data_IF_976713650137
#
_entry.id   IF_976713650137
#
_cell.length_a   1.000
_cell.length_b   1.000
_cell.length_c   1.000
_cell.angle_alpha   90.00
_cell.angle_beta   90.00
_cell.angle_gamma   90.00
#
_symmetry.space_group_name_H-M   'P 1'
#
loop_
_entity.id
_entity.type
_entity.pdbx_description
1 polymer ?
#
# COMPACT_ATOMS: atom_id res chain seq x y z
N UNK A 1 -11.05 25.98 0.12
CA UNK A 1 -10.39 24.88 -0.81
C UNK A 1 -10.47 23.52 -0.14
N UNK A 2 -10.28 23.41 1.25
CA UNK A 2 -10.37 21.77 1.74
C UNK A 2 -11.60 21.39 1.96
N UNK A 3 -13.15 22.36 1.84
CA UNK A 3 -14.26 22.39 2.20
C UNK A 3 -14.85 22.04 0.31
N UNK A 4 -14.38 22.96 -0.31
CA UNK A 4 -14.49 22.87 -1.97
C UNK A 4 -13.80 21.49 -2.76
N UNK A 5 -12.57 21.29 -2.50
CA UNK A 5 -12.60 19.89 -2.40
C UNK A 5 -13.36 18.84 -1.97
N UNK A 6 -13.62 18.44 -1.10
CA UNK A 6 -14.33 17.81 -0.62
C UNK A 6 -15.79 17.47 -1.22
N UNK A 7 -16.43 19.42 -1.18
CA UNK A 7 -17.53 19.34 -1.97
C UNK A 7 -17.55 18.78 -3.52
N UNK A 8 -16.27 19.36 -4.50
CA UNK A 8 -16.25 18.65 -5.39
C UNK A 8 -16.30 17.01 -5.57
N UNK A 9 -15.30 16.12 -5.01
CA UNK A 9 -15.39 14.73 -4.66
C UNK A 9 -16.82 13.95 -4.65
N UNK A 10 -17.48 14.66 -3.55
CA UNK A 10 -19.20 14.78 -3.45
C UNK A 10 -20.24 14.97 -4.45
N UNK A 11 -20.10 15.71 -5.12
CA UNK A 11 -21.07 16.68 -6.23
C UNK A 11 -21.07 15.25 -7.56
N UNK A 12 -20.63 14.20 -7.63
CA UNK A 12 -20.54 13.65 -8.73
C UNK A 12 -20.48 13.73 -9.97
N UNK A 13 -19.80 15.18 -10.25
CA UNK A 13 -19.81 15.84 -11.70
C UNK A 13 -18.52 15.47 -12.00
N UNK A 14 -18.09 14.33 -11.95
CA UNK A 14 -17.63 13.41 -12.92
C UNK A 14 -17.92 12.96 -13.54
N UNK A 15 -18.82 13.18 -14.59
CA UNK A 15 -19.69 12.22 -15.76
C UNK A 15 -19.59 10.53 -16.00
N UNK A 16 -20.04 10.15 -15.26
CA UNK A 16 -20.34 8.68 -15.87
C UNK A 16 -20.08 8.50 -17.42
N UNK A 17 -18.98 8.17 -17.59
CA UNK A 17 -18.27 7.70 -18.77
C UNK A 17 -19.00 6.13 -19.37
N UNK A 18 -20.18 6.34 -20.29
CA UNK A 18 -21.38 4.93 -20.52
C UNK A 18 -20.06 4.10 -20.97
N UNK A 19 -19.35 3.02 -20.66
CA UNK A 19 -18.96 2.08 -20.62
C UNK A 19 -18.93 1.43 -19.43
N UNK A 20 -20.13 0.13 -20.30
CA UNK A 20 -20.72 -0.68 -19.72
C UNK A 20 -19.53 -1.42 -18.72
N UNK A 21 -19.11 -1.66 -17.62
CA UNK A 21 -17.84 -2.41 -17.07
C UNK A 21 -18.76 -2.81 -15.37
N UNK A 22 -18.95 -3.81 -15.15
CA UNK A 22 -19.58 -4.93 -13.63
C UNK A 22 -18.68 -3.79 -12.83
N UNK A 23 -18.25 -2.87 -12.25
CA UNK A 23 -18.33 -2.24 -11.30
C UNK A 23 -19.40 -1.34 -10.60
N UNK A 24 -19.68 -1.32 -9.43
CA UNK A 24 -20.98 -0.69 -8.50
C UNK A 24 -20.74 0.71 -9.14
N UNK A 25 -21.68 1.32 -8.88
CA UNK A 25 -22.18 2.85 -8.76
C UNK A 25 -22.77 3.09 -7.34
N UNK A 26 -21.88 3.93 -6.36
CA UNK A 26 -22.58 4.00 -5.13
C UNK A 26 -22.02 5.38 -4.87
N UNK A 27 -22.96 5.74 -3.95
CA UNK A 27 -23.37 7.10 -3.51
C UNK A 27 -22.76 7.06 -2.22
N UNK A 28 -21.04 7.43 -2.05
CA UNK A 28 -20.61 7.31 -0.84
C UNK A 28 -20.91 8.73 0.10
N UNK A 29 -21.59 8.18 1.43
CA UNK A 29 -21.78 9.04 2.33
C UNK A 29 -21.19 10.47 2.78
N UNK A 30 -21.16 11.52 2.71
CA UNK A 30 -20.46 12.83 3.19
C UNK A 30 -19.68 12.35 4.70
N UNK A 31 -20.02 11.33 5.27
CA UNK A 31 -19.79 10.97 6.87
C UNK A 31 -18.79 9.99 6.35
N UNK A 32 -18.74 8.86 5.72
CA UNK A 32 -17.78 8.12 5.62
C UNK A 32 -16.48 8.36 5.03
N UNK A 33 -16.32 9.42 4.80
CA UNK A 33 -14.93 10.12 4.65
C UNK A 33 -14.13 9.85 6.09
N UNK A 34 -14.67 10.67 6.83
CA UNK A 34 -13.87 11.22 8.04
C UNK A 34 -14.46 10.03 9.08
N UNK A 35 -15.24 9.42 9.15
CA UNK A 35 -15.07 8.09 9.50
C UNK A 35 -14.12 6.77 9.62
N UNK A 36 -13.86 6.58 7.82
CA UNK A 36 -12.60 6.05 7.70
C UNK A 36 -11.55 6.59 7.96
N UNK A 37 -11.09 7.63 7.96
CA UNK A 37 -10.01 8.44 8.24
C UNK A 37 -9.76 8.11 9.64
N UNK A 38 -10.67 8.47 10.57
CA UNK A 38 -10.79 8.74 12.07
C UNK A 38 -10.55 7.22 12.31
N UNK A 39 -11.18 6.13 11.81
CA UNK A 39 -10.91 4.70 12.19
C UNK A 39 -9.70 4.40 12.09
N UNK A 40 -9.11 4.30 10.43
CA UNK A 40 -7.14 4.36 10.34
C UNK A 40 -6.78 5.15 11.12
N UNK A 41 -7.10 6.54 11.87
CA UNK A 41 -6.02 7.20 13.17
C UNK A 41 -6.43 6.83 13.75
N UNK A 42 -7.62 5.91 14.91
CA UNK A 42 -7.83 5.64 15.75
C UNK A 42 -6.68 4.06 15.66
N UNK A 43 -6.63 3.58 14.70
CA UNK A 43 -5.90 2.20 14.11
C UNK A 43 -4.60 2.33 14.68
N UNK A 44 -4.05 3.19 14.14
CA UNK A 44 -2.90 3.94 14.01
C UNK A 44 -2.12 4.40 15.66
N UNK A 45 -3.22 5.18 16.17
CA UNK A 45 -3.09 5.40 17.59
C UNK A 45 -2.53 4.47 18.67
N UNK A 46 -3.67 3.60 18.25
CA UNK A 46 -3.86 2.24 19.26
C UNK A 46 -2.79 1.59 18.92
N UNK A 47 -2.15 1.27 17.69
CA UNK A 47 -1.15 0.64 17.57
C UNK A 47 0.27 1.08 18.06
N UNK A 48 0.57 2.45 18.16
CA UNK A 48 1.73 2.84 18.75
C UNK A 48 1.68 3.25 20.07
N UNK A 49 0.35 3.15 21.12
CA UNK A 49 0.34 3.63 22.16
C UNK A 49 -0.20 2.45 23.08
N UNK A 50 -0.16 1.49 22.56
CA UNK A 50 -1.55 0.51 23.26
C UNK A 50 0.03 -1.09 23.11
N UNK A 51 0.50 -1.39 21.52
CA UNK A 51 1.08 -2.44 21.81
C UNK A 51 2.87 -2.10 21.29
N UNK A 52 2.86 -0.62 21.46
CA UNK A 52 4.00 -0.39 21.29
C UNK A 52 5.16 0.77 21.92
N UNK A 53 4.21 1.31 23.31
CA UNK A 53 4.61 1.65 23.82
C UNK A 53 6.08 2.13 24.43
N UNK A 54 6.96 0.55 24.38
CA UNK A 54 8.38 0.54 24.89
C UNK A 54 8.56 -0.49 23.71
N UNK A 55 9.96 0.22 23.35
CA UNK A 55 10.73 -0.68 22.12
C UNK A 55 11.32 -1.83 22.74
N UNK A 56 10.52 -3.34 22.84
CA UNK A 56 10.87 -4.23 22.29
C UNK A 56 11.20 -5.47 21.31
N UNK A 57 12.10 -6.66 21.51
CA UNK A 57 11.96 -7.43 20.70
C UNK A 57 10.74 -7.88 20.22
N UNK A 58 9.99 -8.29 19.21
CA UNK A 58 9.09 -8.49 18.75
C UNK A 58 9.03 -9.93 18.28
N UNK A 59 8.21 -11.03 19.20
CA UNK A 59 8.59 -12.51 19.38
C UNK A 59 7.82 -12.84 18.13
N UNK A 60 7.87 -14.31 17.09
CA UNK A 60 7.20 -14.55 16.06
C UNK A 60 5.64 -15.00 16.63
N UNK A 61 5.56 -15.63 17.52
CA UNK A 61 4.49 -15.64 18.11
C UNK A 61 3.26 -14.51 18.20
N UNK A 62 3.92 -13.59 18.54
CA UNK A 62 2.88 -12.00 19.00
C UNK A 62 3.04 -11.44 17.27
N UNK A 63 4.01 -11.35 16.62
CA UNK A 63 3.92 -11.24 15.23
C UNK A 63 2.73 -11.61 14.24
N UNK A 64 2.69 -13.23 14.85
CA UNK A 64 1.58 -13.99 14.26
C UNK A 64 -0.07 -13.67 14.51
N UNK A 65 0.13 -13.66 15.64
CA UNK A 65 -1.21 -12.87 16.30
C UNK A 65 -2.06 -11.48 16.42
N UNK A 66 -0.93 -10.86 16.03
CA UNK A 66 -1.13 -9.43 15.72
C UNK A 66 -1.21 -9.14 14.28
N UNK A 67 -0.65 -10.06 13.39
CA UNK A 67 -0.83 -10.52 11.77
C UNK A 67 -2.24 -10.74 11.54
N UNK A 68 -3.01 -12.03 12.30
CA UNK A 68 -3.98 -12.34 12.29
C UNK A 68 -4.96 -11.77 12.72
N UNK A 69 -4.72 -10.94 13.62
CA UNK A 69 -6.39 -9.59 13.88
C UNK A 69 -6.19 -8.52 13.10
N UNK A 70 -4.98 -8.31 12.60
CA UNK A 70 -5.11 -7.12 11.34
C UNK A 70 -5.70 -7.78 10.23
N UNK A 71 -5.18 -8.85 10.05
CA UNK A 71 -5.89 -9.34 8.41
C UNK A 71 -7.29 -9.84 8.68
N UNK A 72 -8.03 -10.40 10.41
CA UNK A 72 -9.44 -10.37 10.37
C UNK A 72 -10.09 -9.25 10.63
N UNK A 73 -9.61 -8.23 11.35
CA UNK A 73 -9.99 -6.81 10.93
C UNK A 73 -10.66 -6.65 9.66
N UNK A 74 -9.57 -6.58 8.71
CA UNK A 74 -9.61 -6.07 7.18
C UNK A 74 -10.64 -6.76 6.37
N UNK A 75 -10.24 -8.31 7.24
CA UNK A 75 -11.76 -9.18 5.76
C UNK A 75 -13.04 -8.50 6.56
N UNK A 76 -13.09 -8.26 8.11
CA UNK A 76 -14.40 -7.97 8.54
C UNK A 76 -15.06 -6.83 8.15
N UNK A 77 -14.08 -5.82 7.57
CA UNK A 77 -14.47 -4.44 6.76
C UNK A 77 -15.73 -5.03 6.12
N UNK A 78 -15.32 -5.80 4.82
CA UNK A 78 -16.08 -6.47 4.25
C UNK A 78 -17.68 -6.53 4.05
N UNK A 79 -17.88 -6.96 6.07
CA UNK A 79 -19.38 -7.37 6.06
C UNK A 79 -19.40 -5.35 6.22
N UNK A 80 -19.04 -4.39 6.90
CA UNK A 80 -19.17 -3.30 6.53
C UNK A 80 -19.36 -2.63 5.78
N UNK A 81 -18.75 -2.57 4.42
CA UNK A 81 -18.98 -2.57 3.36
C UNK A 81 -19.91 -2.85 2.63
N UNK A 82 -20.97 -4.48 3.02
CA UNK A 82 -22.18 -4.81 2.49
C UNK A 82 -22.66 -4.06 3.22
N UNK A 83 -23.23 -4.20 4.42
CA UNK A 83 -24.08 -3.47 5.50
C UNK A 83 -24.23 -1.77 4.60
N UNK A 84 -23.34 -0.86 4.57
CA UNK A 84 -22.95 0.45 4.25
C UNK A 84 -23.85 0.48 2.74
N UNK A 85 -23.75 -0.19 1.93
CA UNK A 85 -24.05 -0.29 0.74
C UNK A 85 -25.44 -1.04 0.22
N UNK A 86 -25.91 -1.87 1.12
CA UNK A 86 -27.14 -2.94 1.07
C UNK A 86 -28.46 -2.02 0.71
N UNK A 87 -28.43 -1.04 1.50
CA UNK A 87 -29.46 -0.17 0.99
C UNK A 87 -29.68 0.32 -0.39
N UNK A 88 -28.48 0.81 -1.08
CA UNK A 88 -28.84 0.86 -2.49
C UNK A 88 -28.97 -0.23 -3.20
N UNK A 89 -28.63 -1.48 -2.94
CA UNK A 89 -29.00 -2.61 -3.68
C UNK A 89 -27.36 -2.93 -4.22
N UNK A 90 -26.25 -2.26 -3.89
CA UNK A 90 -25.26 -2.74 -4.11
C UNK A 90 -23.96 -3.39 -2.87
N UNK A 91 -24.65 -3.95 -2.41
CA UNK A 91 -23.75 -4.07 -1.19
C UNK A 91 -22.66 -5.40 -1.55
N UNK A 92 -23.50 -6.39 -2.41
CA UNK A 92 -22.84 -7.45 -2.78
C UNK A 92 -21.43 -7.08 -3.41
N UNK A 93 -22.11 -6.11 -4.61
CA UNK A 93 -21.43 -5.72 -5.65
C UNK A 93 -19.73 -5.11 -4.60
N UNK A 94 -20.31 -4.07 -3.67
CA UNK A 94 -19.34 -3.51 -3.31
C UNK A 94 -18.48 -3.96 -2.27
N UNK A 95 -18.70 -5.31 -2.03
CA UNK A 95 -18.07 -6.40 -0.90
C UNK A 95 -16.96 -6.57 -1.88
N UNK A 96 -17.61 -7.44 -3.03
CA UNK A 96 -16.42 -8.79 -3.24
C UNK A 96 -15.64 -7.07 -4.04
N UNK A 97 -15.84 -5.91 -4.95
CA UNK A 97 -14.45 -5.16 -5.61
C UNK A 97 -13.60 -5.14 -3.82
N UNK A 98 -13.96 -4.41 -2.49
CA UNK A 98 -13.65 -4.22 -1.98
C UNK A 98 -12.34 -5.68 -1.31
N UNK A 99 -13.08 -6.46 -1.18
CA UNK A 99 -12.27 -7.74 -0.74
C UNK A 99 -11.39 -8.29 -1.75
N UNK A 100 -12.03 -8.03 -3.14
CA UNK A 100 -10.76 -7.92 -4.00
C UNK A 100 -9.51 -7.63 -4.18
N UNK A 101 -9.99 -6.09 -3.75
CA UNK A 101 -8.89 -4.88 -3.67
C UNK A 101 -7.85 -5.03 -2.56
N UNK A 102 -8.35 -5.74 -1.04
CA UNK A 102 -7.57 -6.35 -0.01
C UNK A 102 -6.89 -7.43 -0.13
N UNK A 103 -7.58 -8.25 -0.71
CA UNK A 103 -6.44 -9.66 -1.07
C UNK A 103 -5.34 -9.18 -2.32
N UNK A 104 -5.56 -8.66 -3.68
CA UNK A 104 -4.76 -7.89 -4.15
C UNK A 104 -3.60 -6.83 -3.29
N UNK A 105 -4.26 -6.10 -3.14
CA UNK A 105 -3.45 -5.26 -1.97
C UNK A 105 -2.28 -5.99 -0.82
N UNK A 106 -2.93 -7.32 -0.05
CA UNK A 106 -2.23 -7.86 0.78
C UNK A 106 -1.45 -8.83 0.00
N UNK A 107 -1.38 -9.25 -0.82
CA UNK A 107 -0.60 -10.08 -2.07
C UNK A 107 0.88 -9.06 -2.26
N UNK A 108 0.50 -8.25 -3.02
CA UNK A 108 1.37 -7.15 -3.26
C UNK A 108 1.82 -6.43 -2.08
N UNK A 109 1.72 -6.55 -1.08
CA UNK A 109 1.92 -6.05 0.07
C UNK A 109 3.45 -6.81 1.33
N UNK A 110 3.14 -8.08 0.82
CA UNK A 110 4.17 -8.78 0.91
C UNK A 110 5.15 -8.74 0.26
N UNK A 111 5.55 -8.55 -0.39
CA UNK A 111 6.74 -8.01 -1.12
C UNK A 111 7.46 -7.16 -0.76
N UNK A 112 6.27 -5.76 -0.51
CA UNK A 112 6.87 -4.76 0.44
C UNK A 112 8.07 -5.03 1.56
N UNK A 113 7.44 -5.93 1.90
CA UNK A 113 8.10 -6.48 3.72
C UNK A 113 9.20 -7.21 3.46
N UNK A 114 9.38 -8.07 1.82
CA UNK A 114 10.85 -8.39 1.90
C UNK A 114 11.80 -6.82 1.69
N UNK A 115 11.34 -6.40 0.87
CA UNK A 115 12.04 -5.32 -0.04
C UNK A 115 12.70 -4.44 1.79
N UNK A 116 11.54 -4.23 2.67
CA UNK A 116 12.01 -3.70 4.19
C UNK A 116 13.11 -4.52 5.20
N UNK A 117 12.93 -6.00 4.61
CA UNK A 117 13.81 -6.65 5.49
C UNK A 117 15.27 -6.26 4.92
N UNK A 118 14.97 -6.13 3.19
CA UNK A 118 16.76 -6.00 2.95
C UNK A 118 17.00 -4.48 2.75
N UNK A 119 16.49 -3.40 3.15
CA UNK A 119 16.72 -2.18 3.52
C UNK A 119 17.27 -2.13 5.00
N UNK A 120 16.71 -2.60 6.33
CA UNK A 120 17.05 -3.05 7.34
C UNK A 120 18.44 -3.72 7.46
N UNK A 121 18.23 -4.70 6.88
CA UNK A 121 19.74 -5.41 7.02
C UNK A 121 20.64 -4.65 6.45
N UNK A 122 20.72 -4.10 5.18
CA UNK A 122 21.49 -3.78 4.14
C UNK A 122 22.39 -2.48 5.32
N UNK A 123 21.16 -1.32 6.22
CA UNK A 123 21.81 -0.43 7.00
C UNK A 123 21.69 -0.76 8.33
N UNK A 124 22.25 -2.31 8.47
CA UNK A 124 22.07 -2.63 10.09
C UNK A 124 21.41 -2.03 10.77
N UNK A 125 20.43 -1.49 10.85
CA UNK A 125 18.97 -1.01 11.48
C UNK A 125 18.95 -2.05 12.73
N UNK A 126 19.55 -1.84 14.50
CA UNK A 126 19.65 -2.79 15.37
C UNK A 126 17.56 -2.59 15.45
N UNK A 127 17.14 -4.15 15.81
CA UNK A 127 15.74 -4.85 15.67
C UNK A 127 14.55 -3.88 16.58
N UNK A 128 15.41 -3.26 17.79
CA UNK A 128 14.65 -1.87 18.69
C UNK A 128 14.28 -0.81 18.05
N UNK A 129 15.10 -0.57 16.70
CA UNK A 129 14.67 0.66 16.11
C UNK A 129 13.52 0.59 14.99
N UNK A 130 13.93 -0.50 14.35
CA UNK A 130 13.27 -1.20 13.23
C UNK A 130 11.53 -0.41 13.61
N UNK A 131 11.07 -1.24 14.76
CA UNK A 131 9.81 -0.45 14.51
C UNK A 131 9.32 0.64 14.87
N UNK A 132 9.96 1.88 15.33
CA UNK A 132 9.13 3.10 14.74
C UNK A 132 9.77 3.59 13.34
N UNK A 133 10.85 2.96 12.60
CA UNK A 133 11.08 3.36 11.22
C UNK A 133 9.68 2.74 10.38
N UNK A 134 8.83 1.54 10.62
CA UNK A 134 8.01 0.88 10.51
C UNK A 134 6.90 1.62 10.41
N UNK A 135 6.64 2.44 11.50
CA UNK A 135 5.25 3.06 12.09
C UNK A 135 5.76 4.71 10.62
N UNK A 136 6.29 4.81 10.85
CA UNK A 136 6.32 6.24 10.01
C UNK A 136 6.28 5.67 8.72
N UNK A 137 7.10 4.82 8.04
CA UNK A 137 7.03 4.23 6.63
C UNK A 137 5.14 3.88 6.49
N UNK A 138 4.92 3.21 7.21
CA UNK A 138 3.25 2.97 7.36
C UNK A 138 2.52 4.32 7.23
N UNK A 139 2.58 5.16 8.48
CA UNK A 139 2.16 6.64 7.87
C UNK A 139 2.17 7.23 6.68
N UNK A 140 3.80 7.60 6.16
CA UNK A 140 3.84 7.95 5.09
C UNK A 140 3.54 7.59 3.83
N UNK A 141 3.81 5.60 3.56
CA UNK A 141 2.62 5.17 2.40
C UNK A 141 1.35 5.30 2.77
N UNK A 142 0.51 5.47 4.07
CA UNK A 142 -0.69 5.80 3.54
C UNK A 142 -1.57 6.89 2.76
N UNK A 143 -0.10 8.13 3.53
CA UNK A 143 -0.73 9.42 2.44
C UNK A 143 0.14 9.74 1.17
N UNK A 144 1.23 8.98 0.77
CA UNK A 144 1.27 8.88 -0.43
C UNK A 144 0.46 8.15 -1.38
N UNK A 145 0.34 6.79 -0.81
CA UNK A 145 -1.57 6.29 -1.75
C UNK A 145 -3.02 6.95 -1.75
N UNK A 146 -3.03 7.58 -0.38
CA UNK A 146 -4.29 8.26 -0.57
C UNK A 146 -3.87 9.36 -1.81
N UNK A 147 -2.81 10.33 -1.93
CA UNK A 147 -2.70 11.33 -3.09
C UNK A 147 -2.38 10.50 -4.28
N UNK A 148 -1.65 8.94 -4.42
CA UNK A 148 -2.39 8.48 -5.71
C UNK A 148 -3.12 7.82 -6.12
N UNK A 149 -3.66 7.28 -4.93
CA UNK A 149 -5.39 6.78 -5.64
C UNK A 149 -6.13 7.39 -5.99
N UNK A 150 -6.03 8.94 -5.29
CA UNK A 150 -7.04 10.49 -6.03
C UNK A 150 -6.67 10.54 -7.40
N UNK A 151 -5.17 10.81 -7.24
CA UNK A 151 -4.48 11.19 -8.68
C UNK A 151 -4.48 10.07 -9.85
N UNK A 152 -4.45 9.40 -9.58
CA UNK A 152 -4.58 7.68 -10.02
C UNK A 152 -6.09 7.99 -11.36
N UNK A 153 -6.84 7.84 -10.02
CA UNK A 153 -8.24 7.84 -10.58
C UNK A 153 -8.93 8.38 -11.34
N UNK A 154 -8.43 9.83 -11.30
CA UNK A 154 -8.77 11.13 -11.91
C UNK A 154 -8.56 11.07 -12.95
N UNK A 155 -6.77 10.61 -13.71
CA UNK A 155 -6.29 10.78 -14.38
C UNK A 155 -6.45 9.09 -15.37
N UNK A 156 -6.59 8.25 -14.48
CA UNK A 156 -7.63 6.76 -15.71
C UNK A 156 -8.90 7.20 -16.02
N UNK A 157 -9.48 8.19 -15.52
CA UNK A 157 -11.28 8.60 -15.67
C UNK A 157 -11.52 9.59 -16.98
N UNK A 158 -9.93 10.08 -16.91
CA UNK A 158 -10.00 11.21 -18.00
C UNK A 158 -9.03 10.76 -19.33
N UNK A 159 -8.19 9.54 -18.78
CA UNK A 159 -7.40 9.10 -20.02
C UNK A 159 -7.66 7.63 -19.66
N UNK A 160 -8.22 6.58 -20.69
CA UNK A 160 -8.58 5.58 -20.81
C UNK A 160 -7.68 4.88 -21.07
N UNK A 161 -6.73 4.98 -22.34
CA UNK A 161 -5.94 4.35 -22.64
C UNK A 161 -4.72 3.76 -21.65
N UNK A 162 -4.84 5.00 -20.63
CA UNK A 162 -3.70 4.87 -19.41
C UNK A 162 -3.88 3.09 -18.82
N UNK A 163 -4.76 2.88 -18.96
CA UNK A 163 -5.47 1.71 -18.63
C UNK A 163 -4.37 0.31 -19.39
N UNK A 164 -4.45 0.30 -21.13
CA UNK A 164 -3.89 0.07 -21.67
C UNK A 164 -2.44 0.04 -21.57
N UNK A 165 -1.82 1.28 -21.28
CA UNK A 165 -0.34 1.32 -20.32
C UNK A 165 0.07 0.93 -19.43
N UNK A 166 -0.67 0.69 -18.46
CA UNK A 166 -0.41 -0.06 -16.85
C UNK A 166 -0.58 -1.05 -17.40
N UNK A 167 -1.34 -1.50 -17.97
CA UNK A 167 -1.29 -2.97 -18.36
C UNK A 167 -0.46 -3.86 -18.42
N UNK A 168 0.14 -3.08 -19.55
CA UNK A 168 1.60 -3.57 -20.26
C UNK A 168 2.55 -3.24 -19.46
N UNK A 169 2.80 -2.23 -18.59
CA UNK A 169 3.71 -1.81 -17.95
C UNK A 169 3.74 -3.08 -17.07
N UNK A 170 2.58 -3.97 -16.04
CA UNK A 170 2.48 -4.49 -14.88
C UNK A 170 2.96 -5.70 -15.72
N UNK A 171 2.71 -6.38 -16.97
CA UNK A 171 2.93 -7.48 -17.86
C UNK A 171 4.24 -7.48 -17.58
N UNK A 172 5.23 -6.45 -18.06
CA UNK A 172 6.61 -6.58 -18.28
C UNK A 172 7.12 -6.39 -16.66
N UNK A 173 6.93 -5.66 -16.09
CA UNK A 173 6.98 -6.07 -14.20
C UNK A 173 7.09 -7.30 -13.84
N UNK A 174 6.13 -8.11 -14.36
CA UNK A 174 6.05 -9.33 -13.80
C UNK A 174 6.78 -10.39 -14.86
N UNK A 175 6.85 -10.23 -16.26
CA UNK A 175 7.55 -10.73 -16.44
C UNK A 175 9.27 -10.61 -16.26
N UNK A 176 9.51 -9.37 -16.09
CA UNK A 176 10.84 -9.37 -15.45
C UNK A 176 11.03 -9.86 -13.84
N UNK A 177 10.25 -9.74 -12.88
CA UNK A 177 10.71 -10.46 -11.36
C UNK A 177 10.38 -11.92 -12.08
N UNK A 178 9.56 -12.34 -13.27
CA UNK A 178 9.73 -13.74 -13.05
C UNK A 178 10.99 -14.05 -13.83
N UNK A 179 12.15 -13.59 -14.48
CA UNK A 179 13.70 -13.80 -14.91
C UNK A 179 14.89 -13.60 -14.01
N UNK A 180 14.11 -12.89 -12.75
CA UNK A 180 15.47 -12.93 -11.53
C UNK A 180 16.41 -11.56 -12.14
N UNK A 181 15.36 -10.47 -12.69
CA UNK A 181 16.83 -9.63 -13.46
C UNK A 181 16.45 -8.19 -12.21
N UNK A 182 16.31 -8.18 -11.01
CA UNK A 182 16.04 -7.50 -9.99
C UNK A 182 16.24 -7.54 -8.74
N UNK A 183 17.01 -9.29 -8.61
CA UNK A 183 17.86 -9.41 -7.52
C UNK A 183 19.17 -8.87 -6.33
N UNK A 184 19.88 -8.05 -7.48
CA UNK A 184 20.96 -7.54 -7.22
C UNK A 184 21.40 -5.72 -6.92
N UNK A 185 20.02 -4.92 -6.91
CA UNK A 185 20.04 -3.52 -6.54
C UNK A 185 20.55 -3.62 -4.70
N UNK A 186 21.63 -2.76 -4.80
CA UNK A 186 22.40 -2.24 -3.95
C UNK A 186 21.43 -0.88 -3.35
N UNK A 187 20.81 -1.10 -2.09
CA UNK A 187 19.87 -0.03 -1.52
C UNK A 187 20.55 1.33 -1.44
N UNK A 188 22.14 1.13 -0.64
CA UNK A 188 23.01 2.08 -0.53
C UNK A 188 23.69 3.16 -1.94
N UNK A 189 23.19 2.10 -3.01
CA UNK A 189 24.43 2.99 -4.06
C UNK A 189 22.94 3.45 -5.15
N UNK A 190 21.79 3.19 -4.64
CA UNK A 190 20.74 3.60 -5.28
C UNK A 190 20.82 5.33 -5.51
N UNK A 191 20.19 6.00 -6.59
CA UNK A 191 20.06 7.73 -6.64
C UNK A 191 19.27 7.92 -5.80
N UNK A 192 18.36 7.51 -5.25
CA UNK A 192 18.03 7.96 -4.01
C UNK A 192 18.63 8.21 -2.48
N UNK A 193 19.31 7.21 -2.52
CA UNK A 193 20.55 7.44 -0.97
C UNK A 193 21.65 8.49 -1.66
N UNK A 194 22.08 8.74 -3.08
CA UNK A 194 22.90 9.75 -3.01
C UNK A 194 22.56 10.84 -3.65
N UNK A 195 20.91 11.34 -3.80
CA UNK A 195 20.91 12.52 -3.78
C UNK A 195 20.58 12.73 -2.04
N UNK A 196 19.97 12.36 -1.58
CA UNK A 196 19.51 12.24 -0.05
C UNK A 196 20.82 12.51 0.69
N UNK A 197 22.24 11.71 0.65
CA UNK A 197 23.46 12.48 1.10
C UNK A 197 23.84 13.74 0.78
N UNK A 198 23.51 13.98 -0.72
CA UNK A 198 23.86 15.45 -1.12
C UNK A 198 23.40 16.50 -0.81
N UNK A 199 21.83 16.68 -0.53
CA UNK A 199 20.98 17.44 0.20
C UNK A 199 21.02 17.70 1.91
N UNK A 200 20.65 15.94 2.25
CA UNK A 200 20.83 16.83 3.71
C UNK A 200 21.85 16.27 4.77
N UNK A 201 22.76 17.26 5.51
CA UNK A 201 23.44 16.89 6.43
C UNK A 201 23.03 15.93 7.24
N UNK A 202 24.17 14.07 6.94
CA UNK A 202 23.71 13.38 8.07
C UNK A 202 25.41 13.17 8.66
N UNK A 203 24.91 11.86 9.49
CA UNK A 203 25.64 11.32 10.80
C UNK A 203 25.26 10.04 10.45
N UNK A 204 27.01 9.59 10.21
CA UNK A 204 26.65 7.78 10.33
C UNK A 204 26.87 6.53 11.43
N UNK A 205 26.30 7.94 12.47
CA UNK A 205 25.98 7.01 13.38
C UNK A 205 24.53 6.92 13.51
N UNK A 206 23.55 6.16 14.68
CA UNK A 206 22.68 6.07 15.30
C UNK A 206 22.41 6.83 16.37
N UNK A 207 21.46 7.60 16.93
CA UNK A 207 21.54 8.17 18.29
C UNK A 207 20.31 8.18 18.81
N UNK A 208 19.76 6.43 19.24
CA UNK A 208 18.53 5.84 19.64
C UNK A 208 17.63 5.95 18.79
N UNK A 209 16.30 5.73 19.03
CA UNK A 209 15.43 5.77 17.95
C UNK A 209 15.62 7.39 17.17
N UNK A 210 15.89 8.73 17.04
CA UNK A 210 16.16 9.64 16.49
C UNK A 210 16.13 9.44 15.22
N UNK A 211 15.28 10.17 14.58
CA UNK A 211 15.42 10.59 13.13
C UNK A 211 16.18 11.89 12.66
N UNK A 212 16.31 12.70 13.40
CA UNK A 212 17.74 13.57 14.01
C UNK A 212 18.38 13.52 15.10
N UNK A 213 19.94 14.36 15.02
CA UNK A 213 20.69 14.52 16.13
C UNK A 213 20.75 15.89 16.01
N UNK A 214 21.59 16.46 17.15
CA UNK A 214 22.23 17.87 17.69
C UNK A 214 23.64 18.17 17.39
N UNK A 215 24.66 18.23 16.69
CA UNK A 215 25.91 18.46 16.84
C UNK A 215 26.44 19.87 16.83
N UNK A 216 26.87 19.67 17.56
CA UNK A 216 27.12 21.86 18.04
C UNK A 216 26.19 22.90 18.00
N UNK A 217 24.77 22.75 17.98
CA UNK A 217 23.71 23.17 17.86
C UNK A 217 23.07 23.07 16.23
N UNK A 218 23.85 22.84 15.42
CA UNK A 218 23.11 21.76 14.02
C UNK A 218 22.73 20.66 13.95
N UNK A 219 21.53 20.88 13.36
CA UNK A 219 20.83 19.42 13.11
C UNK A 219 21.22 18.56 11.96
N UNK A 220 21.38 17.09 12.43
CA UNK A 220 21.60 16.13 11.47
C UNK A 220 20.92 15.17 11.46
N UNK A 221 20.96 15.00 10.23
CA UNK A 221 19.93 13.46 9.80
C UNK A 221 21.13 11.86 10.55
N UNK A 222 19.92 11.47 11.27
CA UNK A 222 20.58 10.00 11.23
C UNK A 222 20.39 9.14 10.09
N UNK A 223 21.28 7.76 10.50
CA UNK A 223 20.98 6.87 9.62
C UNK A 223 19.28 6.32 9.49
N UNK A 224 18.35 5.98 10.52
CA UNK A 224 17.11 6.21 10.60
C UNK A 224 16.60 7.17 9.48
N UNK A 225 16.45 8.00 9.33
CA UNK A 225 15.89 8.83 8.49
C UNK A 225 16.44 8.31 7.04
N UNK A 226 17.53 8.27 6.58
CA UNK A 226 17.95 7.52 5.38
C UNK A 226 17.21 6.69 5.38
N UNK A 227 17.09 5.38 5.91
CA UNK A 227 15.99 3.91 5.63
C UNK A 227 14.66 4.74 5.72
N UNK A 228 14.09 5.69 6.53
CA UNK A 228 12.90 5.75 6.45
C UNK A 228 12.71 6.52 4.53
N UNK A 229 13.61 7.64 4.21
CA UNK A 229 13.48 7.70 2.97
C UNK A 229 13.30 6.79 1.69
N UNK A 230 14.25 5.54 2.09
CA UNK A 230 14.12 4.24 1.48
C UNK A 230 12.90 3.82 1.29
N UNK A 231 12.79 4.01 2.19
CA UNK A 231 11.06 2.71 2.46
C UNK A 231 10.30 3.41 1.71
N UNK A 232 10.60 4.79 1.97
CA UNK A 232 9.11 5.85 1.26
C UNK A 232 8.89 5.97 -0.37
N UNK A 233 10.45 6.08 -0.42
CA UNK A 233 10.68 5.54 -2.07
C UNK A 233 10.63 4.43 -2.74
N UNK A 234 10.74 3.46 -1.99
CA UNK A 234 10.55 1.86 -1.93
C UNK A 234 8.46 1.80 -2.29
N UNK A 235 8.21 2.25 -1.57
CA UNK A 235 6.50 2.46 -1.38
C UNK A 235 6.10 3.22 -2.65
N UNK A 236 6.31 4.50 -2.99
CA UNK A 236 6.02 5.50 -4.13
C UNK A 236 6.15 4.36 -5.30
N UNK A 237 7.15 3.27 -5.64
CA UNK A 237 7.74 2.71 -6.65
C UNK A 237 6.53 1.57 -6.80
N UNK A 238 6.45 0.65 -5.86
CA UNK A 238 5.36 -0.35 -5.16
C UNK A 238 3.72 0.39 -5.69
N UNK A 239 4.04 1.72 -5.36
CA UNK A 239 2.29 1.90 -5.43
C UNK A 239 2.43 2.09 -7.12
N UNK A 240 3.06 2.63 -8.16
CA UNK A 240 3.05 2.57 -9.52
C UNK A 240 2.26 1.29 -9.91
N UNK A 241 2.80 -0.18 -9.32
CA UNK A 241 2.08 -1.14 -9.52
C UNK A 241 1.05 -1.26 -9.03
N UNK A 242 1.40 -1.08 -7.64
CA UNK A 242 -0.16 -2.13 -6.92
C UNK A 242 -1.50 -1.22 -7.28
N UNK A 243 -1.32 0.20 -7.19
CA UNK A 243 -2.79 1.60 -7.70
C UNK A 243 -3.37 1.23 -8.72
N UNK A 244 -3.09 0.71 -10.21
CA UNK A 244 -3.02 0.27 -11.31
C UNK A 244 -4.01 -1.22 -10.78
N UNK A 245 -3.35 -1.68 -10.28
CA UNK A 245 -3.81 -3.38 -10.01
C UNK A 245 -5.38 -3.56 -9.41
N UNK A 246 -5.22 -2.54 -8.53
CA UNK A 246 -6.61 -2.26 -7.45
C UNK A 246 -7.64 -1.30 -8.11
N UNK A 247 -7.04 -0.48 -9.31
CA UNK A 247 -8.20 -0.01 -10.15
C UNK A 247 -8.82 -0.99 -11.33
N UNK A 248 -8.08 -1.91 -11.80
CA UNK A 248 -8.72 -3.19 -12.22
C UNK A 248 -9.65 -3.76 -11.77
N UNK A 249 -10.40 -3.77 -10.69
CA UNK A 249 -11.06 -4.34 -9.81
C UNK A 249 -11.97 -3.27 -9.17
N UNK A 250 -11.88 -2.28 -8.61
CA UNK A 250 -12.78 -1.11 -8.22
C UNK A 250 -12.51 0.23 -8.90
N UNK A 251 -13.38 1.01 -9.48
CA UNK A 251 -13.51 2.46 -9.61
C UNK A 251 -13.57 3.61 -8.77
N UNK A 252 -13.92 2.81 -7.40
CA UNK A 252 -15.06 3.48 -6.28
C UNK A 252 -13.36 4.08 -5.49
N UNK A 253 -13.55 4.80 -5.72
CA UNK A 253 -12.19 5.97 -4.47
C UNK A 253 -12.43 5.49 -2.91
N UNK A 254 -13.22 5.27 -2.78
CA UNK A 254 -13.53 4.62 -1.10
C UNK A 254 -13.03 3.52 -1.13
N UNK A 255 -13.96 2.47 -2.09
CA UNK A 255 -13.29 1.42 -1.69
C UNK A 255 -11.68 1.00 -2.06
N UNK A 256 -11.28 1.59 -3.06
CA UNK A 256 -9.97 1.36 -3.32
C UNK A 256 -9.03 2.01 -1.98
N UNK A 257 -9.43 2.71 -1.56
CA UNK A 257 -8.67 3.78 -0.41
C UNK A 257 -8.87 2.78 0.76
N UNK A 258 -9.94 2.37 0.83
CA UNK A 258 -10.14 1.66 2.09
C UNK A 258 -9.39 0.11 2.30
N UNK A 259 -9.57 -0.34 1.43
CA UNK A 259 -8.89 -1.96 0.74
C UNK A 259 -7.63 -1.73 1.26
N UNK A 260 -6.47 -0.65 0.68
CA UNK A 260 -5.40 -0.02 0.68
C UNK A 260 -4.85 0.22 1.87
N UNK A 261 -5.73 0.79 2.51
CA UNK A 261 -5.47 1.33 4.08
C UNK A 261 -5.34 0.04 5.13
N UNK A 262 -6.58 -0.53 5.07
CA UNK A 262 -6.61 -2.07 5.92
C UNK A 262 -5.22 -3.23 5.22
N UNK A 263 -5.07 -3.17 4.40
CA UNK A 263 -4.02 -3.87 3.89
C UNK A 263 -2.34 -3.51 4.43
N UNK A 264 -2.40 -2.01 4.32
CA UNK A 264 -0.98 -1.38 5.08
C UNK A 264 -1.22 -0.91 6.31
N UNK A 265 -2.58 -1.27 7.17
CA UNK A 265 -2.48 -1.65 8.76
C UNK A 265 -1.29 -2.41 9.25
N UNK A 266 -1.53 -3.75 8.47
CA UNK A 266 -1.13 -4.94 9.09
C UNK A 266 0.21 -5.05 9.02
N UNK A 267 1.21 -4.32 7.83
CA UNK A 267 2.01 -4.64 7.16
C UNK A 267 3.36 -4.67 8.21
N UNK A 268 3.54 -3.89 9.96
CA UNK A 268 4.31 -3.74 10.67
C UNK A 268 4.25 -5.35 11.08
N UNK A 269 3.29 -5.92 11.69
CA UNK A 269 3.05 -7.08 12.30
C UNK A 269 3.75 -8.67 11.30
N UNK A 270 3.27 -8.37 10.20
CA UNK A 270 3.73 -9.30 8.83
C UNK A 270 4.88 -9.05 9.02
N UNK A 271 5.89 -7.82 8.91
CA UNK A 271 7.14 -7.70 9.06
C UNK A 271 8.04 -8.37 9.77
N UNK A 272 7.88 -8.32 11.00
CA UNK A 272 8.05 -9.13 12.41
C UNK A 272 7.93 -10.57 11.75
N UNK A 273 6.66 -11.41 11.31
CA UNK A 273 6.62 -12.70 11.10
C UNK A 273 7.42 -12.77 9.94
N UNK A 274 7.25 -12.36 9.02
CA UNK A 274 7.81 -12.82 7.68
C UNK A 274 9.54 -12.76 7.55
N UNK A 275 10.43 -11.49 7.92
CA UNK A 275 11.92 -11.10 8.56
C UNK A 275 12.71 -12.45 8.84
N UNK A 276 12.36 -13.22 9.56
CA UNK A 276 12.45 -14.22 10.20
C UNK A 276 12.79 -15.41 9.15
N UNK A 277 11.36 -15.29 8.25
CA UNK A 277 11.29 -16.33 7.45
C UNK A 277 11.58 -16.75 5.96
N UNK A 278 12.64 -15.55 5.16
CA UNK A 278 12.57 -14.85 3.91
C UNK A 278 12.91 -16.01 3.47
N UNK A 279 14.10 -16.76 4.30
CA UNK A 279 14.61 -18.04 3.28
C UNK A 279 13.75 -18.95 2.93
N UNK A 280 12.92 -19.33 3.70
CA UNK A 280 11.53 -20.38 3.66
C UNK A 280 10.36 -19.56 2.35
N UNK A 281 10.64 -18.46 2.05
CA UNK A 281 9.59 -17.74 0.78
C UNK A 281 9.96 -18.13 -0.59
N UNK A 282 11.06 -18.87 -1.22
CA UNK A 282 11.24 -19.23 -2.51
C UNK A 282 10.84 -18.75 -3.65
N UNK A 283 9.67 -18.96 -3.68
CA UNK A 283 8.36 -19.33 -4.91
C UNK A 283 7.68 -17.59 -4.66
N UNK A 284 7.63 -16.61 -3.51
CA UNK A 284 7.45 -15.68 -3.82
C UNK A 284 6.88 -14.45 -4.87
N UNK A 285 8.63 -14.08 -5.46
CA UNK A 285 8.78 -13.93 -6.98
C UNK A 285 7.91 -14.16 -7.81
N UNK A 286 7.71 -15.29 -7.92
CA UNK A 286 7.20 -16.11 -8.84
C UNK A 286 5.33 -15.93 -8.94
N UNK A 287 4.96 -15.83 -7.71
CA UNK A 287 3.67 -15.51 -7.05
C UNK A 287 3.33 -14.15 -7.69
N UNK A 288 3.98 -13.05 -6.97
CA UNK A 288 3.71 -11.90 -7.83
C UNK A 288 3.86 -11.64 -8.82
N UNK A 289 4.71 -12.28 -9.85
CA UNK A 289 5.03 -11.93 -11.35
C UNK A 289 3.72 -12.59 -11.68
N UNK A 290 3.09 -14.02 -11.45
CA UNK A 290 1.79 -14.34 -12.01
C UNK A 290 0.61 -13.45 -11.69
N UNK A 291 0.66 -13.21 -10.16
CA UNK A 291 -0.69 -12.03 -10.17
C UNK A 291 -0.44 -11.01 -10.83
N UNK A 292 0.62 -10.13 -11.11
CA UNK A 292 1.09 -8.48 -11.69
C UNK A 292 0.90 -8.94 -13.63
N UNK A 293 1.12 -10.20 -14.23
CA UNK A 293 0.84 -10.74 -15.42
C UNK A 293 -0.62 -10.89 -15.88
N UNK A 294 -1.40 -11.74 -14.74
CA UNK A 294 -2.72 -11.59 -14.60
C UNK A 294 -3.69 -10.23 -14.61
N UNK A 295 -2.97 -9.54 -13.98
CA UNK A 295 -3.93 -8.07 -13.58
C UNK A 295 -4.03 -7.41 -14.69
N UNK A 296 -2.46 -6.91 -14.92
CA UNK A 296 -1.85 -6.70 -16.65
C UNK A 296 -2.74 -6.95 -17.69
N UNK A 297 -3.01 -8.06 -17.72
CA UNK A 297 -3.79 -8.92 -18.77
C UNK A 297 -5.13 -8.47 -18.80
N UNK A 298 -5.48 -8.35 -17.57
CA UNK A 298 -7.21 -7.87 -17.44
C UNK A 298 -6.98 -6.69 -17.83
N UNK A 299 -6.41 -5.66 -17.28
CA UNK A 299 -6.59 -4.37 -17.28
C UNK A 299 -6.38 -4.09 -19.10
N UNK A 300 -5.61 -4.77 -20.38
CA UNK A 300 -5.51 -4.42 -21.49
C UNK A 300 -6.67 -5.39 -21.98
N UNK A 301 -6.54 -5.98 -21.74
CA UNK A 301 -8.49 -6.65 -22.14
C UNK A 301 -9.84 -5.70 -21.66
N UNK A 302 -9.73 -5.05 -20.67
CA UNK A 302 -10.71 -4.03 -19.94
C UNK A 302 -10.48 -2.59 -21.24
N UNK A 303 -9.18 -2.38 -21.91
CA UNK A 303 -9.59 -1.34 -22.76
C UNK A 303 -9.82 -1.19 -23.74
N UNK A 304 -10.37 -2.87 -24.47
CA UNK A 304 -10.87 -3.29 -25.23
C UNK A 304 -12.60 -3.98 -25.39
N UNK A 305 -13.03 -3.51 -23.91
CA UNK A 305 -14.05 -3.65 -23.48
C UNK A 305 -14.76 -4.82 -23.33
N UNK A 306 -13.85 -6.00 -23.11
CA UNK A 306 -13.87 -7.15 -22.48
C UNK A 306 -13.62 -7.37 -20.87
N UNK A 307 -14.84 -7.57 -20.12
CA UNK A 307 -14.63 -7.66 -19.03
C UNK A 307 -14.67 -8.68 -18.56
N UNK A 308 -13.66 -9.01 -17.32
CA UNK A 308 -13.60 -10.41 -17.08
C UNK A 308 -14.49 -9.65 -15.47
N UNK A 309 -15.25 -10.60 -15.01
CA UNK A 309 -15.91 -10.31 -13.92
C UNK A 309 -15.08 -10.41 -12.79
N UNK A 310 -15.07 -9.86 -11.82
CA UNK A 310 -14.22 -9.82 -10.19
C UNK A 310 -14.43 -10.72 -9.68
N UNK A 311 -15.99 -11.64 -9.31
CA UNK A 311 -15.72 -12.93 -8.98
C UNK A 311 -14.94 -13.87 -9.55
N UNK A 312 -14.69 -14.11 -10.86
CA UNK A 312 -14.38 -14.81 -11.89
C UNK A 312 -12.42 -14.38 -11.41
N UNK A 313 -11.91 -13.62 -11.00
CA UNK A 313 -10.42 -12.87 -11.03
C UNK A 313 -10.14 -13.69 -9.49
N UNK A 314 -11.28 -13.45 -8.42
CA UNK A 314 -11.16 -13.84 -7.22
C UNK A 314 -10.47 -15.60 -7.23
N UNK A 315 -10.81 -16.18 -8.16
CA UNK A 315 -10.69 -17.67 -7.75
C UNK A 315 -9.98 -18.35 -8.63
#
# INVERSE_FOLDING_TARGET
>A
MIAELFSAVNSGAIAATPGGGDFVDISVPAWAWPALIGVIAAALLVDLLVFHRKAHVVNLREAAIESAVWVGLGLAVTGVIYAMFAGQGEGSGASVEYLSAYLIEKSLSVDNVFVWAIIFSHFKVPREYQHRTLFWGIFGALVLRFVFIFVGTAVINRFTVLLLFFGLFLIYTGWKILRGEDEDTDPSETATMRLFRRVVPSVDHYDGQKMFTKIDGKRFATPLLAVLVVIEVSDVIFAVDSVPAVLAVSREQFIVFASNAWAILGLRALFFLLADMRERFVYMPQTISVLLIFVGAKMTLAWREIHIPTLASLG
#
